data_IF_839260998188
#
_entry.id   IF_839260998188
#
_cell.length_a   1.000
_cell.length_b   1.000
_cell.length_c   1.000
_cell.angle_alpha   90.00
_cell.angle_beta   90.00
_cell.angle_gamma   90.00
#
_symmetry.space_group_name_H-M   'P 1'
#
loop_
_entity.id
_entity.type
_entity.pdbx_description
1 polymer ?
#
# COMPACT_ATOMS: atom_id res chain seq x y z
N UNK A 1 10.32 -3.87 -4.56
CA UNK A 1 10.51 -4.14 -3.16
C UNK A 1 10.68 -5.55 -3.46
N UNK A 2 11.46 -6.45 -3.69
CA UNK A 2 11.95 -8.01 -3.29
C UNK A 2 10.88 -8.38 -2.22
N UNK A 3 11.08 -8.34 -0.95
CA UNK A 3 10.71 -8.84 0.02
C UNK A 3 9.33 -8.39 0.52
N UNK A 4 9.15 -7.26 0.87
CA UNK A 4 7.74 -6.42 1.03
C UNK A 4 6.76 -7.37 0.38
N UNK A 5 6.77 -7.56 -0.82
CA UNK A 5 5.75 -8.01 -1.81
C UNK A 5 6.32 -9.37 -2.57
N UNK A 6 6.61 -10.32 -1.53
CA UNK A 6 7.22 -11.79 -1.97
C UNK A 6 8.18 -12.45 -2.03
N UNK A 7 9.46 -11.67 -1.65
CA UNK A 7 10.59 -11.62 -1.65
C UNK A 7 11.03 -12.10 -3.24
N UNK A 8 10.52 -11.50 -4.20
CA UNK A 8 11.64 -12.24 -5.37
C UNK A 8 11.89 -10.99 -6.05
N UNK A 9 12.35 -11.02 -7.14
CA UNK A 9 12.96 -9.93 -8.39
C UNK A 9 12.77 -8.49 -7.07
N UNK A 10 13.31 -7.13 -8.23
CA UNK A 10 13.02 -6.18 -7.67
C UNK A 10 14.99 -5.46 -7.03
N UNK A 11 15.46 -4.56 -7.53
CA UNK A 11 16.69 -4.51 -6.39
C UNK A 11 16.44 -3.64 -5.33
N UNK A 12 17.34 -4.04 -4.10
CA UNK A 12 17.16 -3.03 -2.84
C UNK A 12 17.91 -2.09 -3.23
N UNK A 13 18.00 -1.07 -2.50
CA UNK A 13 18.19 0.25 -2.65
C UNK A 13 18.36 0.70 -4.03
N UNK A 14 17.58 0.45 -5.08
CA UNK A 14 17.90 0.99 -6.28
C UNK A 14 16.42 2.28 -6.06
N UNK A 15 16.72 3.21 -7.03
CA UNK A 15 16.69 4.48 -7.11
C UNK A 15 16.85 5.27 -5.81
N UNK A 16 16.82 6.89 -5.64
CA UNK A 16 17.14 7.85 -4.68
C UNK A 16 15.82 8.26 -3.52
N UNK A 17 16.04 8.58 -2.74
CA UNK A 17 15.32 8.45 -1.42
C UNK A 17 15.72 9.56 -0.57
N UNK A 18 14.86 10.46 0.13
CA UNK A 18 15.16 11.31 1.47
C UNK A 18 14.88 10.91 2.40
N UNK A 19 15.08 10.32 3.32
CA UNK A 19 15.26 9.67 4.58
C UNK A 19 15.12 8.07 5.30
N UNK A 20 15.47 7.65 3.50
CA UNK A 20 15.66 5.88 4.04
C UNK A 20 16.10 5.90 2.44
N UNK A 21 16.08 4.10 2.74
CA UNK A 21 16.77 3.62 1.14
C UNK A 21 15.49 3.19 0.36
N UNK A 22 15.85 3.53 -0.54
CA UNK A 22 14.92 3.31 -2.16
C UNK A 22 14.30 2.36 -2.14
N UNK A 23 13.92 1.26 -0.91
CA UNK A 23 12.95 0.09 -1.52
C UNK A 23 11.63 -0.18 -0.50
N UNK A 24 10.81 -0.35 -0.70
CA UNK A 24 9.46 -1.02 0.05
C UNK A 24 9.81 -1.16 1.73
N UNK A 25 10.45 -2.73 1.46
CA UNK A 25 11.27 -2.77 2.86
C UNK A 25 11.51 -2.31 3.56
N UNK A 26 12.88 -1.29 3.39
CA UNK A 26 13.15 -0.43 4.04
C UNK A 26 12.37 0.94 4.69
N UNK A 27 11.54 1.40 4.04
CA UNK A 27 10.55 2.20 3.61
C UNK A 27 9.63 1.55 5.20
N UNK A 28 8.69 0.59 4.90
CA UNK A 28 8.42 -0.20 6.18
C UNK A 28 9.11 0.00 7.33
N UNK A 29 10.59 -0.78 7.56
CA UNK A 29 11.15 -0.75 8.65
C UNK A 29 11.00 0.62 9.41
N UNK A 30 11.77 1.88 7.99
CA UNK A 30 11.86 3.31 8.73
C UNK A 30 11.20 3.71 9.63
N UNK A 31 9.55 3.37 8.91
CA UNK A 31 7.95 3.70 9.67
C UNK A 31 7.93 3.07 10.68
N UNK A 32 8.03 1.74 10.72
CA UNK A 32 7.41 1.01 11.82
C UNK A 32 8.87 1.47 13.40
N UNK A 33 10.05 1.85 13.12
CA UNK A 33 10.97 2.42 13.99
C UNK A 33 10.36 3.86 14.11
N UNK A 34 10.04 4.70 13.38
CA UNK A 34 9.73 6.31 14.06
C UNK A 34 8.37 6.07 14.72
N UNK A 35 7.34 4.26 14.61
CA UNK A 35 6.39 4.33 15.22
C UNK A 35 5.52 5.91 14.91
N UNK A 36 5.27 6.12 13.84
CA UNK A 36 4.33 6.76 12.80
C UNK A 36 2.86 6.75 13.43
N UNK A 37 2.46 7.68 14.03
CA UNK A 37 1.05 7.71 15.18
C UNK A 37 0.72 6.82 15.83
N UNK A 38 2.07 6.93 16.57
CA UNK A 38 2.21 6.00 17.81
C UNK A 38 1.98 4.06 17.90
N UNK A 39 1.98 3.81 16.09
CA UNK A 39 1.94 2.15 15.76
C UNK A 39 3.14 1.75 15.09
N UNK A 40 3.55 0.72 15.84
CA UNK A 40 4.41 -0.15 15.08
C UNK A 40 4.12 -1.55 14.30
N UNK A 41 2.86 -1.44 14.06
CA UNK A 41 2.85 -2.33 12.83
C UNK A 41 1.99 -2.02 11.84
N UNK A 42 2.61 -1.05 11.30
CA UNK A 42 2.63 -0.49 9.65
C UNK A 42 2.82 -1.85 8.69
N UNK A 43 2.27 -2.45 7.51
CA UNK A 43 2.70 -3.31 7.15
C UNK A 43 1.72 -2.64 5.44
N UNK A 44 2.47 -3.48 4.52
CA UNK A 44 1.86 -2.90 2.98
C UNK A 44 1.14 -3.83 3.11
N UNK A 45 -0.39 -2.95 2.61
CA UNK A 45 -1.36 -3.16 2.50
C UNK A 45 -1.68 -4.66 0.82
N UNK A 46 -2.61 -5.43 0.93
CA UNK A 46 -2.71 -6.32 -0.25
C UNK A 46 -3.24 -5.53 -1.13
N UNK A 47 -3.62 -6.33 -2.39
CA UNK A 47 -4.26 -5.94 -3.27
C UNK A 47 -5.81 -6.01 -3.16
N UNK A 48 -6.29 -6.69 -2.46
CA UNK A 48 -8.24 -6.56 -1.81
C UNK A 48 -7.94 -5.26 -0.75
N UNK A 49 -7.29 -5.42 0.12
CA UNK A 49 -7.04 -4.76 1.43
C UNK A 49 -6.74 -3.13 0.25
N UNK A 50 -6.43 -2.34 -0.53
CA UNK A 50 -5.94 -1.59 -1.50
C UNK A 50 -7.17 -0.85 -2.28
N UNK A 51 -8.56 -2.02 -2.56
CA UNK A 51 -9.60 -2.08 -3.37
C UNK A 51 -10.58 -1.38 -2.34
N UNK A 52 -10.42 -2.04 -0.97
CA UNK A 52 -11.24 -1.25 0.02
C UNK A 52 -11.74 0.09 -0.20
N UNK A 53 -10.54 1.21 -0.48
CA UNK A 53 -10.66 2.74 -0.32
C UNK A 53 -10.47 2.99 -1.74
N UNK A 54 -11.08 2.26 -2.78
CA UNK A 54 -11.05 3.31 -4.02
C UNK A 54 -12.39 3.71 -3.95
N UNK A 55 -12.42 4.98 -4.55
CA UNK A 55 -13.50 5.74 -5.11
C UNK A 55 -13.89 5.70 -6.56
N UNK A 56 -14.94 4.92 -7.24
CA UNK A 56 -15.07 3.94 -8.59
C UNK A 56 -16.13 5.51 -8.54
N UNK A 57 -16.74 6.24 -7.89
CA UNK A 57 -16.98 7.68 -8.21
C UNK A 57 -16.68 9.39 -8.53
N UNK A 58 -15.21 8.81 -8.60
CA UNK A 58 -14.23 9.96 -9.03
C UNK A 58 -13.50 9.56 -10.28
N UNK A 59 -14.09 10.78 -11.14
CA UNK A 59 -13.60 10.70 -12.10
C UNK A 59 -12.19 10.62 -12.61
N UNK A 60 -11.47 10.46 -14.08
CA UNK A 60 -9.98 10.09 -14.17
C UNK A 60 -9.65 11.77 -14.28
N UNK A 61 -8.57 12.46 -13.98
CA UNK A 61 -7.53 11.72 -13.36
C UNK A 61 -7.48 11.70 -11.98
N UNK A 62 -8.67 11.54 -11.00
CA UNK A 62 -8.23 11.11 -9.86
C UNK A 62 -7.99 12.50 -8.61
N UNK A 63 -7.26 11.98 -7.28
CA UNK A 63 -7.30 10.76 -6.74
C UNK A 63 -8.57 9.79 -6.85
N UNK A 64 -8.99 8.60 -7.16
CA UNK A 64 -10.03 7.88 -6.69
C UNK A 64 -10.36 7.53 -5.36
N UNK A 65 -10.33 8.39 -4.64
CA UNK A 65 -10.33 8.01 -3.18
C UNK A 65 -11.14 9.36 -2.19
N UNK A 66 -11.77 8.76 -1.71
CA UNK A 66 -12.70 9.65 -0.50
C UNK A 66 -12.20 11.10 -0.22
N UNK A 67 -12.57 11.90 -0.73
CA UNK A 67 -11.63 12.83 -0.58
C UNK A 67 -11.76 13.67 1.04
N UNK A 68 -13.13 12.93 1.86
CA UNK A 68 -13.61 13.35 3.14
C UNK A 68 -11.69 12.80 3.91
N UNK A 69 -11.56 11.58 3.49
CA UNK A 69 -10.80 10.91 4.76
C UNK A 69 -9.31 10.62 4.09
N UNK A 70 -9.31 11.26 2.88
CA UNK A 70 -8.19 11.53 2.22
C UNK A 70 -7.60 13.14 1.35
N UNK A 71 -7.82 13.92 2.11
CA UNK A 71 -7.83 15.18 1.47
C UNK A 71 -6.52 15.84 0.65
N UNK A 72 -5.58 15.01 0.98
CA UNK A 72 -4.21 15.36 0.07
C UNK A 72 -3.70 14.28 -0.07
N UNK A 73 -4.09 13.38 -0.56
CA UNK A 73 -4.04 12.09 -1.28
C UNK A 73 -3.74 12.94 -3.28
N UNK A 74 -2.07 12.30 -3.61
CA UNK A 74 -2.15 12.82 -5.12
C UNK A 74 -2.57 11.30 -5.33
N UNK A 75 -2.79 11.39 -6.75
CA UNK A 75 -3.31 10.21 -8.13
C UNK A 75 -1.73 9.63 -7.96
N UNK A 76 -1.36 8.31 -8.74
CA UNK A 76 -0.44 7.68 -8.88
C UNK A 76 -0.91 6.11 -8.89
N UNK A 77 0.33 5.56 -9.06
CA UNK A 77 0.68 3.79 -8.97
C UNK A 77 0.83 3.82 -7.28
N UNK A 78 0.34 2.94 -6.79
CA UNK A 78 0.81 2.43 -5.58
C UNK A 78 1.30 0.76 -5.30
N UNK A 79 2.18 0.49 -4.71
CA UNK A 79 2.27 -0.82 -4.69
C UNK A 79 1.00 -1.34 -3.28
N UNK A 80 0.95 -3.27 -4.00
CA UNK A 80 0.55 -3.94 -3.12
C UNK A 80 1.30 -5.16 -2.52
N UNK A 81 0.99 -6.01 -1.79
CA UNK A 81 1.90 -6.58 -0.96
C UNK A 81 1.91 -8.06 -2.07
N UNK A 82 0.90 -7.94 -2.92
CA UNK A 82 0.08 -9.06 -3.92
C UNK A 82 1.39 -9.43 -5.12
N UNK A 83 1.99 -10.48 -4.87
CA UNK A 83 2.61 -10.98 -6.37
C UNK A 83 1.70 -11.42 -7.35
N UNK A 84 2.14 -11.40 -8.45
CA UNK A 84 1.63 -11.64 -9.43
C UNK A 84 2.08 -13.39 -9.58
N UNK A 85 0.93 -14.10 -9.84
CA UNK A 85 1.11 -15.94 -9.11
C UNK A 85 1.60 -16.56 -10.35
N UNK A 86 1.94 -15.94 -11.67
CA UNK A 86 2.53 -16.67 -12.74
C UNK A 86 3.79 -16.19 -12.59
N UNK A 87 4.41 -14.95 -12.52
CA UNK A 87 5.82 -14.16 -12.60
C UNK A 87 5.95 -13.33 -11.22
N UNK A 88 7.03 -14.40 -10.51
CA UNK A 88 7.54 -13.59 -9.24
C UNK A 88 7.62 -12.01 -9.35
N UNK A 89 8.11 -11.96 -10.12
CA UNK A 89 9.18 -10.86 -10.67
C UNK A 89 8.03 -9.48 -10.47
N UNK A 90 6.82 -10.07 -11.31
CA UNK A 90 5.67 -8.76 -11.13
C UNK A 90 4.94 -8.82 -9.90
N UNK A 91 4.55 -7.92 -9.24
CA UNK A 91 3.62 -7.67 -8.23
C UNK A 91 2.21 -6.59 -9.11
N UNK A 92 1.48 -6.63 -7.94
CA UNK A 92 -0.01 -6.03 -8.33
C UNK A 92 -0.22 -4.89 -7.88
N UNK A 93 -0.37 -3.87 -8.68
CA UNK A 93 -0.45 -2.45 -8.09
C UNK A 93 -1.73 -1.75 -8.48
N UNK A 94 -2.42 -0.83 -7.52
CA UNK A 94 -3.36 0.35 -8.01
C UNK A 94 -3.02 1.25 -8.41
N UNK A 95 -3.75 1.87 -9.42
CA UNK A 95 -3.67 2.94 -10.33
C UNK A 95 -4.97 3.97 -9.54
N UNK A 96 -4.51 5.12 -8.16
CA UNK A 96 -5.80 5.95 -7.91
C UNK A 96 -6.02 7.02 -8.89
N UNK A 97 -5.46 6.70 -9.96
CA UNK A 97 -5.62 7.91 -11.08
C UNK A 97 -6.92 7.61 -12.25
N UNK A 98 -7.31 5.93 -12.38
CA UNK A 98 -8.27 5.87 -12.78
C UNK A 98 -9.22 4.34 -11.70
N UNK A 99 -8.77 3.92 -10.44
CA UNK A 99 -9.60 3.35 -9.27
C UNK A 99 -9.42 1.64 -10.14
N UNK A 100 -8.36 1.19 -11.03
CA UNK A 100 -7.71 0.27 -11.41
C UNK A 100 -6.82 -0.59 -11.07
N UNK A 101 -6.29 -1.51 -11.52
CA UNK A 101 -5.06 -2.16 -10.73
C UNK A 101 -4.53 -2.72 -12.13
N UNK A 102 -3.14 -3.22 -12.10
CA UNK A 102 -2.56 -4.30 -13.08
C UNK A 102 -1.05 -4.78 -12.57
N UNK A 103 -0.89 -5.58 -13.02
CA UNK A 103 0.67 -5.76 -12.92
C UNK A 103 1.93 -5.39 -13.34
N UNK A 104 3.09 -4.61 -12.03
CA UNK A 104 4.38 -4.11 -12.29
C UNK A 104 5.57 -4.77 -12.29
N UNK A 105 6.61 -5.05 -13.15
CA UNK A 105 7.54 -5.14 -12.36
C UNK A 105 7.93 -4.53 -11.08
N UNK A 106 8.35 -5.41 -10.33
CA UNK A 106 9.02 -5.52 -8.50
C UNK A 106 10.42 -4.17 -9.06
N UNK A 107 10.69 -3.98 -9.84
CA UNK A 107 12.02 -3.23 -9.99
C UNK A 107 11.52 -2.32 -10.21
N UNK A 108 10.18 -1.48 -10.91
CA UNK A 108 9.87 -0.19 -10.71
C UNK A 108 9.79 0.73 -9.65
N UNK A 109 9.72 1.85 -9.69
CA UNK A 109 9.73 2.79 -8.55
C UNK A 109 7.91 3.27 -9.06
N UNK A 110 7.20 2.91 -7.84
CA UNK A 110 6.11 3.27 -7.44
C UNK A 110 5.86 3.74 -6.28
N UNK A 111 4.52 4.59 -5.89
CA UNK A 111 4.16 4.82 -4.49
C UNK A 111 3.81 3.94 -3.48
N UNK A 112 3.93 4.42 -2.27
CA UNK A 112 3.66 3.44 -0.73
C UNK A 112 2.37 4.08 -0.30
N UNK A 113 1.51 2.72 -0.17
CA UNK A 113 0.37 3.69 1.35
C UNK A 113 0.71 2.23 2.41
N UNK A 114 1.15 2.69 3.10
CA UNK A 114 0.91 1.65 4.54
C UNK A 114 -0.58 1.44 5.32
N UNK A 115 -1.04 0.52 5.53
CA UNK A 115 -2.27 0.61 6.65
C UNK A 115 -1.55 -0.08 8.02
N UNK A 116 -2.01 -0.88 8.44
CA UNK A 116 -2.16 -1.22 10.02
C UNK A 116 -2.98 -1.84 10.27
N UNK A 117 -3.38 -2.43 11.70
CA UNK A 117 -4.09 -3.85 11.78
C UNK A 117 -5.06 -2.52 12.92
N UNK A 118 -6.58 -2.77 12.26
CA UNK A 118 -7.46 -1.83 13.25
C UNK A 118 -7.32 -2.24 14.32
N UNK A 119 -7.65 -1.80 15.76
CA UNK A 119 -8.00 -2.51 17.01
C UNK A 119 -9.00 -3.33 16.86
N UNK A 120 -9.27 -4.04 17.40
CA UNK A 120 -10.73 -4.73 17.36
C UNK A 120 -11.65 -4.17 18.35
N UNK A 121 -12.42 -3.46 17.73
CA UNK A 121 -13.33 -3.20 18.15
C UNK A 121 -14.15 -4.46 19.76
N UNK A 122 -14.32 -4.27 21.03
CA UNK A 122 -14.45 -4.96 21.75
C UNK A 122 -16.16 -5.35 21.10
N UNK A 123 -16.33 -6.62 20.83
CA UNK A 123 -17.76 -7.15 20.14
C UNK A 123 -18.85 -6.38 21.60
N UNK A 124 -19.26 -5.62 21.24
CA UNK A 124 -20.93 -5.24 22.22
C UNK A 124 -21.39 -6.65 21.97
N UNK A 125 -21.47 -7.33 22.76
CA UNK A 125 -22.66 -8.07 23.10
C UNK A 125 -24.40 -7.89 23.54
N UNK A 126 -24.42 -6.94 22.46
CA UNK A 126 -26.02 -6.73 22.59
C UNK A 126 -26.99 -7.74 23.05
N UNK A 127 -26.50 -8.84 23.91
CA UNK A 127 -27.38 -9.92 24.61
C UNK A 127 -28.80 -8.90 25.05
N UNK A 128 -29.43 -9.14 24.21
CA UNK A 128 -29.85 -9.16 25.23
C UNK A 128 -31.20 -9.90 24.81
N UNK A 129 -31.34 -10.56 25.52
CA UNK A 129 -31.89 -11.34 25.12
C UNK A 129 -32.98 -10.98 25.79
#
# INVERSE_FOLDING_TARGET
DSKANGGWAGKAKAGVCTGSECDTEAYIKAIKTKKLCGLNDWYLPSRFELNTIVDTSVAFPGPTLPKAYFPESLPGQYWTDTTFRTRRAGAWMWSFDSGSDSVVEKSEAHSVRLTHVAPKVPEVVTGTK
#
